data_IF_384002408597
#
_entry.id   IF_384002408597
#
_cell.length_a   1.000
_cell.length_b   1.000
_cell.length_c   1.000
_cell.angle_alpha   90.00
_cell.angle_beta   90.00
_cell.angle_gamma   90.00
#
_symmetry.space_group_name_H-M   'P 1'
#
loop_
_entity.id
_entity.type
_entity.pdbx_description
1 polymer ?
#
# COMPACT_ATOMS: atom_id res chain seq x y z
N UNK A 1 -10.49 -29.25 0.89
CA UNK A 1 -9.30 -27.73 0.05
C UNK A 1 -9.88 -27.11 -0.48
N UNK A 2 -11.23 -27.40 -1.25
CA UNK A 2 -12.29 -26.69 -1.43
C UNK A 2 -12.65 -25.16 -1.45
N UNK A 3 -13.41 -24.93 -0.07
CA UNK A 3 -13.84 -24.26 0.69
C UNK A 3 -12.59 -22.91 1.08
N UNK A 4 -11.05 -23.26 0.93
CA UNK A 4 -10.40 -22.32 1.52
C UNK A 4 -10.08 -21.54 0.45
N UNK A 5 -9.91 -22.17 -1.15
CA UNK A 5 -9.89 -21.22 -2.04
C UNK A 5 -10.84 -20.66 -2.76
N UNK A 6 -11.95 -21.23 -2.76
CA UNK A 6 -13.29 -20.45 -2.81
C UNK A 6 -13.38 -19.06 -2.17
N UNK A 7 -12.60 -19.23 -0.87
CA UNK A 7 -13.26 -18.24 0.07
C UNK A 7 -11.89 -17.07 -0.80
N UNK A 8 -11.01 -17.94 -0.95
CA UNK A 8 -9.95 -17.13 -1.58
C UNK A 8 -10.19 -16.34 -2.88
N UNK A 9 -10.88 -16.86 -3.73
CA UNK A 9 -11.26 -16.34 -5.29
C UNK A 9 -12.29 -15.28 -4.30
N UNK A 10 -13.04 -15.90 -4.04
CA UNK A 10 -14.10 -14.37 -3.64
C UNK A 10 -13.67 -13.46 -2.90
N UNK A 11 -13.01 -13.76 -2.34
CA UNK A 11 -11.94 -12.43 -1.21
C UNK A 11 -11.06 -11.34 -2.91
N UNK A 12 -10.50 -12.13 -3.55
CA UNK A 12 -9.97 -11.39 -4.68
C UNK A 12 -10.82 -10.92 -5.56
N UNK A 13 -12.06 -11.34 -5.74
CA UNK A 13 -13.16 -11.12 -6.77
C UNK A 13 -13.41 -9.39 -6.48
N UNK A 14 -13.69 -9.96 -4.69
CA UNK A 14 -14.53 -8.32 -3.96
C UNK A 14 -13.26 -7.33 -3.86
N UNK A 15 -12.66 -7.53 -3.05
CA UNK A 15 -11.33 -7.00 -2.68
C UNK A 15 -9.92 -6.54 -3.88
N UNK A 16 -10.19 -6.95 -4.75
CA UNK A 16 -9.43 -6.74 -6.08
C UNK A 16 -8.34 -5.07 -6.14
N UNK A 17 -8.73 -4.20 -5.32
CA UNK A 17 -8.47 -2.69 -5.05
C UNK A 17 -7.46 -3.22 -3.59
N UNK A 18 -7.01 -4.51 -3.00
CA UNK A 18 -6.63 -4.09 -1.87
C UNK A 18 -5.36 -5.39 -2.22
N UNK A 19 -4.47 -5.67 -3.23
CA UNK A 19 -3.79 -6.65 -4.01
C UNK A 19 -2.07 -6.49 -2.82
N UNK A 20 -1.91 -5.01 -2.28
CA UNK A 20 -0.68 -4.61 -1.43
C UNK A 20 -0.80 -5.62 -0.17
N UNK A 21 -2.00 -6.22 0.62
CA UNK A 21 -2.41 -6.33 1.38
C UNK A 21 -1.91 -7.96 1.68
N UNK A 22 -1.14 -8.30 2.93
CA UNK A 22 -1.41 -9.90 3.23
C UNK A 22 -2.26 -10.26 3.74
N UNK A 23 -3.04 -11.55 3.01
CA UNK A 23 -3.87 -12.32 3.44
C UNK A 23 -3.55 -13.09 4.09
N UNK A 24 -4.15 -13.43 5.64
CA UNK A 24 -3.40 -14.06 6.64
C UNK A 24 -4.71 -15.18 7.07
N UNK A 25 -4.64 -15.93 7.39
CA UNK A 25 -5.83 -17.18 7.56
C UNK A 25 -5.65 -17.35 9.40
N UNK A 26 -6.07 -16.96 9.64
CA UNK A 26 -6.00 -17.08 11.97
C UNK A 26 -7.32 -17.42 11.93
N UNK A 27 -6.73 -18.70 13.99
CA UNK A 27 -7.91 -19.04 14.25
C UNK A 27 -7.78 -18.44 15.67
N UNK A 28 -8.58 -17.20 15.96
CA UNK A 28 -8.65 -17.29 17.24
C UNK A 28 -8.97 -18.35 18.38
N UNK A 29 -9.42 -19.04 17.98
CA UNK A 29 -10.16 -19.93 19.63
C UNK A 29 -8.39 -21.26 19.45
N UNK A 30 -7.80 -20.91 18.44
CA UNK A 30 -6.47 -22.09 18.24
C UNK A 30 -5.02 -21.13 18.27
N UNK A 31 -4.97 -19.91 18.43
CA UNK A 31 -4.17 -19.29 18.19
C UNK A 31 -3.26 -19.52 17.40
N UNK A 32 -3.82 -19.96 16.42
CA UNK A 32 -2.90 -20.27 14.91
C UNK A 32 -3.22 -19.19 13.82
N UNK A 33 -1.41 -18.48 13.79
CA UNK A 33 -1.55 -17.44 12.57
C UNK A 33 -1.26 -16.35 13.07
N UNK A 34 -1.79 -16.17 14.38
CA UNK A 34 -1.35 -14.81 15.12
C UNK A 34 0.20 -13.87 15.04
N UNK A 35 1.31 -14.88 14.97
CA UNK A 35 2.27 -14.33 15.05
C UNK A 35 2.56 -14.05 13.97
N UNK A 36 2.27 -14.48 12.71
CA UNK A 36 2.69 -13.42 11.09
C UNK A 36 1.99 -12.42 11.05
N UNK A 37 0.23 -12.05 12.02
CA UNK A 37 -0.23 -11.24 11.79
C UNK A 37 0.24 -9.98 12.28
N UNK A 38 1.10 -9.92 13.56
CA UNK A 38 2.12 -9.29 13.79
C UNK A 38 2.66 -8.64 13.18
N UNK A 39 3.65 -9.34 12.89
CA UNK A 39 4.69 -8.91 11.71
C UNK A 39 4.19 -8.02 10.41
N UNK A 40 3.57 -8.67 9.87
CA UNK A 40 2.53 -7.95 8.70
C UNK A 40 2.30 -6.66 9.19
N UNK A 41 1.36 -6.58 10.27
CA UNK A 41 0.88 -5.37 11.07
C UNK A 41 2.15 -4.30 11.34
N UNK A 42 2.98 -4.59 11.89
CA UNK A 42 4.42 -3.49 11.78
C UNK A 42 5.16 -3.45 10.67
N UNK A 43 5.41 -4.42 9.50
CA UNK A 43 5.86 -4.14 8.23
C UNK A 43 4.90 -2.64 7.64
N UNK A 44 3.38 -3.60 8.04
CA UNK A 44 2.63 -2.63 7.16
C UNK A 44 2.51 -0.83 7.69
N UNK A 45 2.89 -0.84 9.00
CA UNK A 45 2.93 0.29 9.59
C UNK A 45 4.06 1.19 9.54
N UNK A 46 5.40 0.49 9.63
CA UNK A 46 6.56 0.88 9.33
C UNK A 46 6.67 1.37 7.47
N UNK A 47 5.71 0.93 6.18
CA UNK A 47 5.27 1.10 4.86
C UNK A 47 4.97 2.68 5.03
N UNK A 48 3.42 2.85 6.15
CA UNK A 48 2.98 3.80 6.34
C UNK A 48 3.19 4.98 6.68
N UNK A 49 4.38 5.02 7.70
CA UNK A 49 5.29 6.05 8.47
C UNK A 49 6.28 6.65 7.96
N UNK A 50 6.80 5.28 6.80
CA UNK A 50 8.02 6.30 6.26
C UNK A 50 8.26 7.39 5.23
N UNK A 51 9.00 8.38 6.32
CA UNK A 51 9.13 10.03 5.47
C UNK A 51 9.81 9.51 3.98
N UNK A 52 9.38 9.85 3.08
CA UNK A 52 9.81 9.72 1.93
C UNK A 52 9.54 11.42 1.29
N UNK A 53 11.02 11.58 1.15
CA UNK A 53 11.47 12.69 1.00
C UNK A 53 10.88 13.04 -0.64
N UNK A 54 10.76 14.46 -0.86
CA UNK A 54 9.78 15.43 -2.20
C UNK A 54 10.51 14.67 -3.41
N UNK A 55 12.64 14.93 -2.96
CA UNK A 55 13.42 14.47 -4.55
C UNK A 55 13.02 13.11 -4.75
N UNK A 56 12.66 12.23 -4.14
CA UNK A 56 12.30 10.71 -4.43
C UNK A 56 11.55 11.05 -4.91
N UNK A 57 10.16 11.38 -4.64
CA UNK A 57 8.95 11.13 -5.20
C UNK A 57 8.92 12.03 -6.61
N UNK A 58 10.04 12.85 -6.72
CA UNK A 58 9.57 13.87 -8.46
C UNK A 58 10.79 12.78 -9.27
N UNK A 59 11.74 12.24 -8.62
CA UNK A 59 12.91 11.39 -9.39
C UNK A 59 11.93 10.06 -9.85
N UNK A 60 11.27 9.31 -9.03
CA UNK A 60 10.39 7.98 -9.10
C UNK A 60 9.00 8.41 -10.70
N UNK A 61 8.26 9.88 -9.91
CA UNK A 61 7.86 10.43 -11.14
C UNK A 61 8.38 10.92 -12.59
N UNK A 62 9.47 11.13 -13.02
CA UNK A 62 10.06 11.43 -14.12
C UNK A 62 10.47 10.21 -14.86
N UNK A 63 11.12 9.26 -13.77
CA UNK A 63 10.94 7.90 -14.40
C UNK A 63 10.10 7.26 -15.27
N UNK A 64 9.35 7.14 -14.49
CA UNK A 64 7.68 6.56 -14.84
C UNK A 64 7.15 7.86 -15.96
N UNK A 65 7.48 8.86 -15.93
CA UNK A 65 7.24 9.69 -17.21
C UNK A 65 7.78 9.20 -18.67
N UNK A 66 8.74 9.06 -18.44
CA UNK A 66 10.07 8.33 -19.09
C UNK A 66 9.89 6.96 -20.03
N UNK A 67 9.58 6.27 -19.14
CA UNK A 67 9.35 4.91 -19.62
C UNK A 67 7.54 4.74 -19.98
N UNK A 68 6.45 6.04 -19.27
CA UNK A 68 5.05 5.57 -20.01
C UNK A 68 4.87 6.90 -20.10
N UNK A 69 4.87 7.17 -21.51
CA UNK A 69 4.59 9.13 -21.67
C UNK A 69 3.56 9.18 -21.44
N UNK A 70 2.67 10.23 -20.76
CA UNK A 70 1.42 10.48 -20.47
C UNK A 70 0.87 10.50 -21.81
N UNK A 71 -0.98 10.32 -21.79
CA UNK A 71 -1.57 10.57 -22.99
C UNK A 71 -2.15 12.35 -23.09
N UNK A 72 -2.00 12.02 -24.61
CA UNK A 72 -2.56 13.48 -24.87
C UNK A 72 -4.03 13.50 -24.83
N UNK A 73 -4.26 14.99 -23.49
CA UNK A 73 -5.23 15.49 -23.60
C UNK A 73 -5.77 16.98 -24.24
N UNK A 74 -6.45 16.49 -25.43
CA UNK A 74 -7.06 17.52 -26.34
C UNK A 74 -5.78 18.06 -27.12
N UNK A 75 -5.39 17.59 -27.53
CA UNK A 75 -4.19 17.63 -28.64
C UNK A 75 -2.65 18.24 -28.07
N UNK A 76 -2.94 18.45 -26.31
CA UNK A 76 -1.70 18.81 -25.49
C UNK A 76 -1.09 17.71 -24.05
N UNK A 77 -0.17 17.60 -24.44
CA UNK A 77 0.49 17.07 -23.51
C UNK A 77 0.90 17.30 -22.21
N UNK A 78 0.35 16.87 -20.72
CA UNK A 78 0.62 17.00 -19.51
C UNK A 78 2.03 16.91 -18.89
N UNK A 79 2.11 17.91 -19.01
CA UNK A 79 4.01 17.93 -18.41
C UNK A 79 3.68 18.11 -16.67
N UNK A 80 4.36 16.74 -16.38
CA UNK A 80 4.59 16.46 -14.43
C UNK A 80 5.63 17.12 -14.19
N UNK A 81 5.97 18.12 -13.39
CA UNK A 81 6.93 18.61 -12.47
C UNK A 81 7.03 18.40 -11.28
N UNK A 82 6.11 18.23 -10.27
CA UNK A 82 6.39 17.93 -9.55
C UNK A 82 5.22 17.08 -8.49
N UNK A 83 6.11 16.34 -7.36
CA UNK A 83 5.41 15.46 -6.78
C UNK A 83 5.49 15.11 -5.07
N UNK A 84 4.92 15.77 -4.32
CA UNK A 84 5.18 15.97 -2.75
C UNK A 84 3.84 15.31 -2.07
N UNK A 85 4.10 14.64 -1.14
CA UNK A 85 3.47 13.55 -0.01
C UNK A 85 2.51 14.40 0.55
N UNK A 86 1.26 14.64 0.29
CA UNK A 86 0.69 15.94 1.77
C UNK A 86 0.43 15.41 3.49
N UNK A 87 0.19 13.70 3.13
CA UNK A 87 -0.18 13.39 4.40
C UNK A 87 1.05 12.16 4.48
N UNK A 88 1.62 12.50 5.67
CA UNK A 88 2.11 11.52 6.90
C UNK A 88 1.27 11.45 8.08
N UNK A 89 0.93 9.96 8.05
CA UNK A 89 0.17 9.72 9.36
C UNK A 89 0.95 9.62 10.49
N UNK A 90 0.39 11.01 11.26
CA UNK A 90 1.11 10.99 12.54
C UNK A 90 1.37 10.08 13.27
N UNK A 91 2.42 9.41 13.89
CA UNK A 91 2.55 8.41 15.00
C UNK A 91 2.30 8.97 16.20
N UNK A 92 1.74 8.38 16.55
CA UNK A 92 1.18 8.23 17.79
C UNK A 92 1.78 9.23 18.75
N UNK A 93 1.06 10.31 19.36
CA UNK A 93 1.98 10.80 20.39
C UNK A 93 1.44 10.34 21.28
N UNK A 94 2.23 9.73 22.29
CA UNK A 94 2.19 8.63 23.46
C UNK A 94 1.20 9.28 24.43
N UNK A 95 0.19 8.75 25.30
CA UNK A 95 -0.05 9.30 26.20
C UNK A 95 0.39 9.46 27.49
N UNK A 96 1.53 10.01 27.73
CA UNK A 96 1.78 9.99 29.14
C UNK A 96 1.40 10.64 29.95
N UNK A 97 0.58 10.19 31.06
CA UNK A 97 0.68 11.08 32.41
C UNK A 97 0.26 9.83 33.04
#
# INVERSE_FOLDING_TARGET
>A
MEVKEQVKETLDYRLGFIDFARVHFISALHGSGVGNLFESIREAYDSSTRRVGTAMLTRIMSMATEDHQPPLVRGRRVKLKYAHRRWLQPADRGYSR
#
